data_IF_577806980125
#
_entry.id   IF_577806980125
#
_cell.length_a   1.000
_cell.length_b   1.000
_cell.length_c   1.000
_cell.angle_alpha   90.00
_cell.angle_beta   90.00
_cell.angle_gamma   90.00
#
_symmetry.space_group_name_H-M   'P 1'
#
loop_
_entity.id
_entity.type
_entity.pdbx_description
1 polymer ?
#
# COMPACT_ATOMS: atom_id res chain seq x y z
N UNK A 1 -50.24 15.95 -13.87
CA UNK A 1 -49.59 15.02 -13.80
C UNK A 1 -48.14 14.77 -13.22
N UNK A 2 -47.75 14.58 -12.14
CA UNK A 2 -46.84 14.54 -11.36
C UNK A 2 -45.75 13.92 -11.83
N UNK A 3 -44.20 14.14 -12.64
CA UNK A 3 -43.29 13.62 -12.64
C UNK A 3 -42.65 13.16 -11.83
N UNK A 4 -43.06 11.36 -11.61
CA UNK A 4 -42.06 10.75 -10.87
C UNK A 4 -40.72 10.52 -11.03
N UNK A 5 -39.60 11.33 -10.31
CA UNK A 5 -38.47 11.24 -10.62
C UNK A 5 -38.08 9.42 -9.78
N UNK A 6 -37.51 9.10 -10.87
CA UNK A 6 -36.75 7.28 -10.32
C UNK A 6 -35.67 7.65 -9.56
N UNK A 7 -36.42 7.65 -8.33
CA UNK A 7 -35.29 7.43 -6.96
C UNK A 7 -34.10 6.48 -7.53
N UNK A 8 -32.95 6.69 -7.08
CA UNK A 8 -31.52 5.91 -7.24
C UNK A 8 -32.00 5.12 -6.26
N UNK A 9 -32.21 3.73 -6.88
CA UNK A 9 -32.26 2.61 -6.00
C UNK A 9 -30.47 2.43 -5.66
N UNK A 10 -30.63 2.31 -3.95
CA UNK A 10 -29.05 1.87 -3.24
C UNK A 10 -28.23 0.90 -3.95
N UNK A 11 -27.09 0.73 -4.95
CA UNK A 11 -26.81 0.12 -4.92
C UNK A 11 -26.42 -0.64 -4.44
N UNK A 12 -26.78 -2.53 -4.34
CA UNK A 12 -26.64 -3.50 -4.26
C UNK A 12 -25.23 -3.39 -3.10
N UNK A 13 -25.54 -3.66 -1.99
CA UNK A 13 -24.81 -3.76 -0.79
C UNK A 13 -23.41 -4.18 -0.85
N UNK A 14 -22.28 -3.08 -0.65
CA UNK A 14 -20.62 -3.95 -1.59
C UNK A 14 -20.54 -5.16 -0.89
N UNK A 15 -19.37 -5.84 -1.97
CA UNK A 15 -19.36 -7.20 -1.94
C UNK A 15 -18.76 -7.37 -0.08
N UNK A 16 -19.33 -8.29 0.26
CA UNK A 16 -18.97 -9.03 1.76
C UNK A 16 -17.59 -8.98 1.49
N UNK A 17 -16.38 -7.96 1.82
CA UNK A 17 -14.74 -8.55 2.11
C UNK A 17 -14.75 -9.12 3.39
N UNK A 18 -13.88 -9.91 3.72
CA UNK A 18 -13.64 -11.07 4.61
C UNK A 18 -13.34 -9.82 5.80
N UNK A 19 -13.71 -10.20 6.90
CA UNK A 19 -13.76 -9.83 8.32
C UNK A 19 -11.76 -9.67 8.55
N UNK A 20 -11.31 -10.65 8.07
CA UNK A 20 -10.16 -10.48 8.19
C UNK A 20 -9.64 -9.49 7.23
N UNK A 21 -9.61 -9.21 6.62
CA UNK A 21 -8.83 -8.13 5.28
C UNK A 21 -9.30 -6.94 5.77
N UNK A 22 -10.27 -6.72 6.68
CA UNK A 22 -11.31 -5.45 6.55
C UNK A 22 -10.42 -5.04 8.16
N UNK A 23 -9.83 -6.08 9.05
CA UNK A 23 -9.30 -5.98 10.55
C UNK A 23 -7.33 -5.17 9.99
N UNK A 24 -7.10 -6.62 9.30
CA UNK A 24 -5.47 -5.92 8.59
C UNK A 24 -4.90 -4.92 7.78
N UNK A 25 -6.09 -4.42 7.33
CA UNK A 25 -6.25 -3.11 6.59
C UNK A 25 -6.73 -1.91 7.34
N UNK A 26 -7.12 -2.15 8.46
CA UNK A 26 -7.09 -1.12 9.58
C UNK A 26 -6.20 -0.95 10.49
N UNK A 27 -5.07 -1.98 10.73
CA UNK A 27 -4.42 -2.27 11.85
C UNK A 27 -2.87 -2.06 11.29
N UNK A 28 -3.11 -2.13 10.44
CA UNK A 28 -1.41 -1.80 9.27
C UNK A 28 -1.30 -0.32 9.78
N UNK A 29 -0.50 0.17 10.49
CA UNK A 29 -0.57 1.63 11.10
C UNK A 29 0.35 2.23 10.00
N UNK A 30 0.34 3.93 9.76
CA UNK A 30 1.47 4.16 8.99
C UNK A 30 2.86 3.91 9.37
N UNK A 31 3.11 3.70 10.29
CA UNK A 31 4.16 3.58 11.36
C UNK A 31 5.16 2.60 10.90
N UNK A 32 3.82 1.09 10.67
CA UNK A 32 4.91 -0.03 10.15
C UNK A 32 4.36 0.08 8.61
N UNK A 33 3.96 0.59 7.64
CA UNK A 33 4.42 0.91 6.47
C UNK A 33 5.81 1.48 6.12
N UNK A 34 5.77 2.55 6.99
CA UNK A 34 7.32 3.66 7.07
C UNK A 34 8.30 2.42 6.99
N UNK A 35 8.23 1.53 8.30
CA UNK A 35 9.65 0.76 8.64
C UNK A 35 9.54 0.08 7.77
N UNK A 36 8.59 -0.61 6.85
CA UNK A 36 8.83 -1.19 6.08
C UNK A 36 9.98 -0.33 4.56
N UNK A 37 8.99 0.72 4.32
CA UNK A 37 9.54 1.54 3.63
C UNK A 37 11.42 1.72 3.65
N UNK A 38 11.43 1.96 4.90
CA UNK A 38 12.79 2.24 5.27
C UNK A 38 13.41 1.17 5.08
N UNK A 39 13.14 -0.09 5.55
CA UNK A 39 13.92 -1.03 5.47
C UNK A 39 14.24 -0.85 4.40
N UNK A 40 13.22 -1.23 3.16
CA UNK A 40 14.16 -1.21 1.63
C UNK A 40 14.83 -0.52 1.39
N UNK A 41 14.98 1.02 1.80
CA UNK A 41 15.89 1.88 1.17
C UNK A 41 17.41 1.74 1.63
N UNK A 42 17.32 1.02 3.00
CA UNK A 42 18.79 1.05 3.75
C UNK A 42 19.14 -0.18 3.11
N UNK A 43 18.45 -1.02 2.05
CA UNK A 43 19.26 -2.30 1.71
C UNK A 43 20.05 -2.01 0.75
N UNK A 44 18.73 -1.25 -0.56
CA UNK A 44 19.31 -0.70 -1.38
C UNK A 44 20.57 0.52 -1.34
N UNK A 45 20.64 1.20 -0.50
CA UNK A 45 21.92 2.08 -0.12
C UNK A 45 22.83 1.26 0.39
N UNK A 46 23.15 -0.19 0.69
CA UNK A 46 23.99 -0.93 0.79
C UNK A 46 24.57 -1.89 -0.46
N UNK A 47 23.57 -2.02 -1.10
CA UNK A 47 24.12 -2.70 -2.01
C UNK A 47 24.75 -2.08 -3.60
N UNK A 48 24.16 -0.53 -3.12
CA UNK A 48 24.65 0.61 -4.12
C UNK A 48 25.79 0.93 -3.51
N UNK A 49 26.10 1.12 -2.23
CA UNK A 49 27.42 1.06 -1.78
C UNK A 49 28.61 0.27 -2.19
N UNK A 50 28.28 -1.66 -1.83
CA UNK A 50 28.99 -2.38 -2.48
C UNK A 50 29.59 -2.69 -3.95
N UNK A 51 28.32 -1.72 -4.68
CA UNK A 51 28.60 -1.51 -6.23
C UNK A 51 29.57 -0.41 -6.82
N UNK A 52 29.71 0.28 -5.89
CA UNK A 52 30.41 1.66 -5.71
C UNK A 52 31.77 0.97 -5.58
N UNK A 53 31.68 0.52 -4.54
CA UNK A 53 33.18 0.17 -3.89
C UNK A 53 34.20 -0.89 -4.99
N UNK A 54 32.99 -1.66 -5.14
CA UNK A 54 34.27 -2.39 -6.31
C UNK A 54 34.44 -2.13 -7.45
N UNK A 55 33.74 -1.13 -8.26
CA UNK A 55 33.71 -0.19 -9.34
C UNK A 55 35.04 0.55 -9.31
N UNK A 56 35.04 1.00 -7.89
CA UNK A 56 36.43 2.30 -7.88
C UNK A 56 37.79 1.33 -7.45
N UNK A 57 37.31 -0.21 -6.92
CA UNK A 57 38.48 -0.65 -6.63
C UNK A 57 39.52 -1.19 -7.46
N UNK A 58 38.74 -1.16 -9.18
CA UNK A 58 38.96 -1.61 -10.25
C UNK A 58 39.37 -0.54 -11.22
N UNK A 59 39.74 0.58 -11.20
CA UNK A 59 40.49 1.34 -11.51
C UNK A 59 41.76 1.88 -10.70
#
# INVERSE_FOLDING_TARGET
>A
MAKTYKRRQPKKKPPQRSKHDQIFKRKRSFAEKFIIIMGIIIVLSMVLGLVIQQGTHLF
#
